data_IF_492793455637
#
_entry.id   IF_492793455637
#
_cell.length_a   1.000
_cell.length_b   1.000
_cell.length_c   1.000
_cell.angle_alpha   90.00
_cell.angle_beta   90.00
_cell.angle_gamma   90.00
#
_symmetry.space_group_name_H-M   'P 1'
#
loop_
_entity.id
_entity.type
_entity.pdbx_description
1 polymer ?
#
# COMPACT_ATOMS: atom_id res chain seq x y z
N UNK A 1 8.80 16.93 16.82
CA UNK A 1 9.75 16.66 16.02
C UNK A 1 10.84 15.76 17.26
N UNK A 2 10.34 14.66 16.79
CA UNK A 2 11.07 13.79 18.32
C UNK A 2 13.02 13.52 17.47
N UNK A 3 13.30 13.69 18.51
CA UNK A 3 14.87 13.88 17.76
C UNK A 3 15.10 12.33 18.52
N UNK A 4 15.16 11.67 17.95
CA UNK A 4 15.84 10.29 17.53
C UNK A 4 17.35 10.51 17.75
N UNK A 5 17.71 10.23 19.18
CA UNK A 5 18.84 9.86 19.13
C UNK A 5 19.56 8.85 18.12
N UNK A 6 20.71 10.13 17.60
CA UNK A 6 21.98 9.05 16.64
C UNK A 6 21.76 7.84 17.05
N UNK A 7 21.54 6.46 17.05
CA UNK A 7 21.34 5.18 17.41
C UNK A 7 22.82 4.58 16.30
N UNK A 8 23.42 3.99 17.16
CA UNK A 8 24.62 3.26 16.93
C UNK A 8 23.93 2.51 15.32
N UNK A 9 24.28 2.50 14.32
CA UNK A 9 24.32 1.68 13.30
C UNK A 9 25.19 0.13 12.94
N UNK A 10 24.16 -0.40 12.63
CA UNK A 10 25.49 -1.60 12.50
C UNK A 10 26.84 -1.36 11.25
N UNK A 11 27.94 -1.47 11.17
CA UNK A 11 28.74 -1.29 10.42
C UNK A 11 28.61 -2.80 9.54
N UNK A 12 28.16 -2.96 8.60
CA UNK A 12 29.19 -4.43 8.20
C UNK A 12 30.30 -4.40 6.99
N UNK A 13 31.19 -4.40 7.48
CA UNK A 13 31.81 -3.88 6.44
C UNK A 13 32.27 -5.04 5.29
N UNK A 14 31.93 -6.42 5.15
CA UNK A 14 31.78 -7.13 4.16
C UNK A 14 30.53 -7.52 3.76
N UNK A 15 29.64 -6.79 3.69
CA UNK A 15 28.10 -6.71 3.59
C UNK A 15 28.11 -6.70 1.82
N UNK A 16 28.54 -5.92 1.17
CA UNK A 16 28.60 -6.55 -0.17
C UNK A 16 29.25 -7.90 -1.04
N UNK A 17 30.55 -8.38 -0.39
CA UNK A 17 31.14 -9.68 -0.61
C UNK A 17 30.46 -11.07 -0.09
N UNK A 18 29.66 -10.63 1.23
CA UNK A 18 29.06 -11.34 1.90
C UNK A 18 27.75 -11.76 0.64
N UNK A 19 26.64 -10.65 0.60
CA UNK A 19 25.78 -10.96 -0.62
C UNK A 19 25.94 -11.04 -1.81
N UNK A 20 27.04 -11.03 -2.53
CA UNK A 20 27.38 -11.53 -3.98
C UNK A 20 27.44 -13.43 -3.53
N UNK A 21 28.45 -13.79 -2.38
CA UNK A 21 28.78 -15.05 -2.07
C UNK A 21 27.60 -15.50 -1.60
N UNK A 22 26.78 -14.82 -1.02
CA UNK A 22 25.13 -15.67 -1.16
C UNK A 22 24.50 -15.86 -2.26
N UNK A 23 24.60 -15.09 -2.84
CA UNK A 23 23.57 -14.82 -4.43
C UNK A 23 24.41 -15.79 -5.46
N UNK A 24 25.74 -15.71 -5.35
CA UNK A 24 26.60 -17.11 -6.19
C UNK A 24 26.00 -18.29 -6.12
N UNK A 25 25.96 -18.30 -4.06
CA UNK A 25 25.40 -20.17 -3.94
C UNK A 25 23.63 -20.38 -4.23
N UNK A 26 22.91 -19.13 -4.46
CA UNK A 26 21.58 -19.62 -4.33
C UNK A 26 20.73 -19.93 -5.63
N UNK A 27 20.36 -21.35 -5.95
CA UNK A 27 19.88 -21.31 -7.01
C UNK A 27 18.45 -20.57 -7.87
N UNK A 28 17.70 -20.30 -6.26
CA UNK A 28 16.75 -19.15 -6.91
C UNK A 28 17.01 -17.70 -7.57
N UNK A 29 17.80 -17.57 -6.79
CA UNK A 29 18.77 -16.45 -6.85
C UNK A 29 19.25 -16.32 -8.49
N UNK A 30 20.00 -17.21 -8.77
CA UNK A 30 20.29 -17.06 -9.81
C UNK A 30 19.28 -17.75 -11.13
N UNK A 31 18.49 -18.64 -11.22
CA UNK A 31 17.29 -19.08 -12.09
C UNK A 31 15.87 -17.71 -12.07
N UNK A 32 15.95 -16.85 -10.60
CA UNK A 32 14.25 -16.31 -10.69
C UNK A 32 14.97 -14.92 -10.23
N UNK A 33 16.06 -14.27 -10.79
CA UNK A 33 16.39 -12.82 -10.43
C UNK A 33 16.11 -12.11 -11.75
N UNK A 34 14.81 -11.63 -11.05
CA UNK A 34 14.31 -10.93 -11.76
C UNK A 34 15.30 -8.90 -12.40
N UNK A 35 16.15 -8.62 -12.80
CA UNK A 35 16.70 -7.86 -12.81
C UNK A 35 16.34 -6.58 -13.52
N UNK A 36 15.51 -6.48 -14.56
CA UNK A 36 14.43 -6.02 -15.78
C UNK A 36 13.47 -4.95 -14.90
N UNK A 37 13.05 -5.31 -13.64
CA UNK A 37 12.28 -4.41 -12.87
C UNK A 37 12.65 -3.97 -11.43
N UNK A 38 13.78 -4.41 -11.52
CA UNK A 38 14.66 -3.64 -9.90
C UNK A 38 14.58 -1.95 -9.71
N UNK A 39 14.12 -1.26 -8.73
CA UNK A 39 14.45 0.12 -9.22
C UNK A 39 16.21 0.24 -9.04
N UNK A 40 16.43 1.53 -9.11
CA UNK A 40 18.05 1.61 -8.93
C UNK A 40 18.32 1.05 -7.32
N UNK A 41 19.17 0.57 -6.88
CA UNK A 41 19.57 0.34 -5.86
C UNK A 41 19.74 1.96 -4.96
N UNK A 42 19.57 2.77 -5.45
CA UNK A 42 19.90 4.11 -4.30
C UNK A 42 18.25 3.97 -3.93
N UNK A 43 17.54 4.11 -4.86
CA UNK A 43 16.19 4.17 -4.07
C UNK A 43 15.82 3.19 -3.20
N UNK A 44 16.09 2.16 -3.76
CA UNK A 44 15.57 1.36 -2.89
C UNK A 44 16.16 1.41 -1.15
N UNK A 45 17.52 1.97 -1.40
CA UNK A 45 18.13 2.35 -0.28
C UNK A 45 17.67 3.13 0.70
N UNK A 46 17.47 4.56 0.23
CA UNK A 46 16.53 5.45 0.59
C UNK A 46 15.15 5.06 0.91
N UNK A 47 14.23 4.04 0.69
CA UNK A 47 13.25 3.94 0.80
C UNK A 47 13.60 2.97 2.23
N UNK A 48 14.33 1.94 2.25
CA UNK A 48 14.57 0.69 2.98
C UNK A 48 15.13 1.85 4.56
N UNK A 49 16.09 3.02 4.11
CA UNK A 49 16.39 4.03 5.63
C UNK A 49 15.87 4.90 5.57
N UNK A 50 14.49 5.02 5.33
CA UNK A 50 13.17 6.69 5.44
C UNK A 50 12.57 5.80 6.49
N UNK A 51 12.50 6.55 7.31
CA UNK A 51 11.20 6.52 8.35
C UNK A 51 9.64 6.49 7.74
N UNK A 52 9.12 5.31 7.83
CA UNK A 52 7.33 5.51 7.29
C UNK A 52 6.64 5.94 8.28
N UNK A 53 6.08 6.94 7.75
CA UNK A 53 4.74 7.51 8.75
C UNK A 53 3.51 6.83 9.20
N UNK A 54 3.59 5.87 8.82
CA UNK A 54 2.36 4.61 9.15
C UNK A 54 3.33 4.25 10.15
N UNK A 55 4.27 3.37 10.32
CA UNK A 55 4.79 2.73 11.23
C UNK A 55 5.89 2.85 11.92
N UNK A 56 5.98 4.87 11.98
CA UNK A 56 7.16 5.18 12.63
C UNK A 56 8.49 4.80 12.52
N UNK A 57 8.92 3.53 12.30
CA UNK A 57 10.40 3.06 12.07
C UNK A 57 10.37 2.59 10.15
N UNK A 58 11.63 2.74 10.25
CA UNK A 58 12.18 2.26 8.56
C UNK A 58 11.52 0.84 8.56
N UNK A 59 11.76 0.55 6.81
CA UNK A 59 11.70 -1.13 6.87
C UNK A 59 12.59 -1.65 6.91
N UNK A 60 14.04 -1.21 6.58
CA UNK A 60 15.14 -2.06 7.58
C UNK A 60 14.92 -2.63 8.62
N UNK A 61 14.82 -1.69 9.69
CA UNK A 61 14.89 -2.32 11.32
C UNK A 61 13.71 -3.24 11.16
N UNK A 62 12.72 -3.05 10.84
CA UNK A 62 11.77 -3.82 10.64
C UNK A 62 11.83 -5.53 10.41
N UNK A 63 12.40 -5.52 9.45
CA UNK A 63 12.80 -6.48 8.67
C UNK A 63 14.09 -7.34 9.71
N UNK A 64 15.49 -6.59 9.84
CA UNK A 64 16.61 -6.91 10.42
C UNK A 64 17.09 -6.51 11.88
N UNK A 65 16.37 -6.61 12.65
CA UNK A 65 15.89 -5.47 13.95
C UNK A 65 17.09 -4.79 14.01
N UNK A 66 17.69 -3.79 13.16
CA UNK A 66 18.91 -3.31 13.88
C UNK A 66 18.91 -2.05 12.64
N UNK A 67 19.39 -0.71 12.60
CA UNK A 67 19.42 0.42 11.85
C UNK A 67 20.51 0.02 11.11
N UNK A 68 20.54 0.59 9.33
CA UNK A 68 21.37 0.26 8.13
C UNK A 68 22.03 1.88 8.33
N UNK A 69 23.51 1.56 7.98
CA UNK A 69 24.86 2.34 7.53
C UNK A 69 24.05 3.04 6.50
N UNK A 70 23.33 4.62 5.80
CA UNK A 70 23.03 5.14 4.96
C UNK A 70 24.29 4.74 3.73
N UNK A 71 23.90 4.73 2.45
CA UNK A 71 24.76 4.75 1.58
C UNK A 71 25.90 5.90 1.87
N UNK A 72 25.87 7.06 1.69
CA UNK A 72 27.05 8.00 2.04
C UNK A 72 28.14 7.77 3.09
N UNK A 73 27.28 7.51 5.03
CA UNK A 73 28.13 6.85 5.55
C UNK A 73 29.24 5.52 4.76
N UNK A 74 29.03 4.81 4.46
CA UNK A 74 29.47 3.64 3.55
C UNK A 74 30.43 4.54 2.91
N UNK A 75 30.36 5.15 2.04
CA UNK A 75 31.09 5.90 0.93
C UNK A 75 32.41 6.61 2.15
N UNK A 76 31.78 7.68 2.43
CA UNK A 76 32.80 8.92 3.07
C UNK A 76 33.47 7.96 4.00
N UNK A 77 34.49 8.79 4.97
CA UNK A 77 34.83 8.16 6.14
C UNK A 77 34.18 8.91 7.32
N UNK A 78 32.90 8.57 7.43
CA UNK A 78 31.78 8.81 8.52
C UNK A 78 32.39 8.42 9.90
N UNK A 79 32.23 9.15 11.33
CA UNK A 79 32.25 8.96 12.62
C UNK A 79 31.99 7.39 12.89
N UNK A 80 31.00 6.52 12.66
CA UNK A 80 30.94 5.15 12.87
C UNK A 80 31.85 4.42 12.23
N UNK A 81 32.71 4.97 11.13
CA UNK A 81 33.51 3.92 10.18
C UNK A 81 35.19 4.06 11.41
N UNK A 82 35.15 5.36 11.35
CA UNK A 82 36.21 5.89 12.35
C UNK A 82 36.68 5.35 13.79
N UNK A 83 35.44 5.08 14.33
CA UNK A 83 35.50 4.54 15.84
C UNK A 83 34.96 3.50 16.21
N UNK A 84 34.92 2.88 15.03
CA UNK A 84 34.37 1.33 14.77
C UNK A 84 35.38 0.21 15.93
N UNK A 85 34.31 -0.53 16.65
CA UNK A 85 34.88 -1.35 17.64
C UNK A 85 33.83 -2.79 17.32
N UNK A 86 34.24 -3.54 16.72
CA UNK A 86 33.73 -5.16 16.81
C UNK A 86 32.71 -5.77 17.36
N UNK A 87 33.71 -5.48 19.15
CA UNK A 87 32.90 -6.21 19.94
C UNK A 87 31.36 -5.19 20.77
N UNK A 88 31.58 -4.33 20.95
CA UNK A 88 30.59 -3.01 21.19
C UNK A 88 29.81 -3.29 20.00
N UNK A 89 29.48 -3.38 18.51
CA UNK A 89 28.99 -3.53 17.52
C UNK A 89 27.97 -4.95 17.54
N UNK A 90 28.72 -6.12 18.35
CA UNK A 90 28.25 -7.60 18.37
C UNK A 90 27.21 -7.27 19.59
N UNK A 91 27.72 -6.51 20.70
CA UNK A 91 26.77 -6.03 21.82
C UNK A 91 25.32 -6.02 21.54
N UNK A 92 25.37 -4.52 20.94
CA UNK A 92 24.35 -3.49 20.72
C UNK A 92 24.03 -4.28 20.13
N UNK A 93 24.37 -4.87 18.47
CA UNK A 93 23.22 -5.65 17.42
C UNK A 93 22.16 -6.57 18.22
N UNK A 94 23.07 -7.51 19.34
CA UNK A 94 22.31 -8.38 20.11
C UNK A 94 21.43 -7.82 21.13
N UNK A 95 21.59 -6.69 21.69
CA UNK A 95 20.79 -6.08 22.43
C UNK A 95 19.49 -5.12 21.34
N UNK A 96 19.48 -4.87 20.40
CA UNK A 96 18.76 -4.75 19.46
C UNK A 96 17.82 -5.57 19.22
N UNK A 97 18.50 -7.07 18.48
CA UNK A 97 17.67 -7.98 18.61
C UNK A 97 16.79 -8.87 19.57
N UNK A 98 17.07 -8.38 20.49
CA UNK A 98 16.25 -8.99 21.76
C UNK A 98 14.79 -7.96 21.67
N UNK A 99 14.95 -6.80 21.38
CA UNK A 99 14.05 -5.99 21.41
C UNK A 99 12.99 -5.96 20.01
N UNK A 100 13.44 -6.67 19.00
CA UNK A 100 12.74 -6.43 17.77
C UNK A 100 11.31 -6.42 17.71
N UNK A 101 10.74 -7.56 18.43
CA UNK A 101 9.30 -8.08 18.38
C UNK A 101 8.76 -7.13 18.94
N UNK A 102 8.74 -6.04 20.82
CA UNK A 102 8.62 -5.14 20.67
C UNK A 102 8.22 -3.79 19.61
N UNK A 103 9.60 -3.33 19.24
CA UNK A 103 9.54 -3.16 18.15
C UNK A 103 8.20 -3.26 16.98
N UNK A 104 8.40 -4.12 16.43
CA UNK A 104 7.38 -5.06 15.83
C UNK A 104 5.60 -4.48 15.65
N UNK A 105 5.35 -5.11 17.39
CA UNK A 105 4.28 -4.90 17.93
C UNK A 105 4.23 -3.23 18.12
N UNK A 106 5.09 -2.85 18.24
CA UNK A 106 4.91 -0.60 18.31
C UNK A 106 4.60 -0.27 17.13
N UNK A 107 4.69 -0.85 15.34
CA UNK A 107 4.88 -0.56 14.83
C UNK A 107 3.20 -1.08 14.05
N UNK A 108 2.98 -2.24 14.16
CA UNK A 108 1.83 -2.79 14.08
C UNK A 108 0.58 -1.47 14.96
N UNK A 109 0.79 -1.42 15.91
CA UNK A 109 -0.20 -0.61 16.67
C UNK A 109 -0.03 1.04 15.98
N UNK A 110 0.60 1.57 15.57
CA UNK A 110 0.51 2.63 14.45
C UNK A 110 0.37 2.33 13.34
N UNK A 111 0.29 1.47 12.47
CA UNK A 111 -0.15 0.99 11.36
C UNK A 111 -1.62 0.78 11.56
N UNK A 112 -2.52 0.34 12.41
CA UNK A 112 -3.30 0.13 12.68
C UNK A 112 -4.33 1.18 13.01
N UNK A 113 -3.68 1.87 13.93
CA UNK A 113 -3.87 3.49 14.13
C UNK A 113 -4.19 4.42 12.79
N UNK A 114 -3.11 4.26 11.98
CA UNK A 114 -3.08 4.95 10.71
C UNK A 114 -4.30 4.14 9.59
N UNK A 115 -4.42 3.26 9.49
CA UNK A 115 -5.46 2.72 9.02
C UNK A 115 -7.19 2.90 9.34
N UNK A 116 -7.27 2.86 11.26
CA UNK A 116 -8.83 3.46 11.08
C UNK A 116 -8.83 5.05 11.54
N UNK A 117 -7.59 5.95 11.27
CA UNK A 117 -7.65 7.15 10.97
C UNK A 117 -7.96 7.44 9.46
N UNK A 118 -7.43 6.83 8.32
CA UNK A 118 -7.66 6.41 7.04
C UNK A 118 -9.47 6.34 7.05
N UNK A 119 -9.85 4.74 7.22
CA UNK A 119 -11.17 4.42 7.17
C UNK A 119 -12.07 5.23 8.03
N UNK A 120 -11.94 5.68 9.24
CA UNK A 120 -12.86 6.86 9.41
C UNK A 120 -12.87 8.35 8.45
N UNK A 121 -11.81 8.93 8.45
CA UNK A 121 -11.87 9.93 7.32
C UNK A 121 -12.71 9.66 6.28
N UNK A 122 -12.24 8.50 5.51
CA UNK A 122 -13.24 8.07 4.32
C UNK A 122 -14.85 7.66 4.45
N UNK A 123 -15.27 7.01 5.66
CA UNK A 123 -16.62 7.27 6.32
C UNK A 123 -17.23 8.12 6.47
N UNK A 124 -16.78 9.21 6.94
CA UNK A 124 -17.57 10.34 7.45
C UNK A 124 -18.13 11.31 5.84
N UNK A 125 -17.38 10.72 4.19
CA UNK A 125 -17.93 11.17 3.31
C UNK A 125 -18.79 10.35 2.43
N UNK A 126 -18.70 9.05 2.50
CA UNK A 126 -19.57 7.87 2.36
C UNK A 126 -20.95 8.47 2.68
N UNK A 127 -21.56 8.52 1.34
CA UNK A 127 -23.05 8.60 2.14
C UNK A 127 -23.52 7.34 1.34
N UNK A 128 -23.83 6.42 2.00
CA UNK A 128 -24.45 4.98 2.00
C UNK A 128 -25.48 5.24 0.72
N UNK A 129 -25.54 4.49 -0.02
CA UNK A 129 -27.19 4.37 -0.69
C UNK A 129 -27.53 3.10 -1.40
N UNK A 130 -28.53 2.73 -1.03
CA UNK A 130 -29.58 1.67 -0.79
C UNK A 130 -31.07 1.98 -1.52
N UNK A 131 -30.83 1.14 -2.60
CA UNK A 131 -32.05 1.28 -2.81
C UNK A 131 -33.25 -0.11 -3.31
N UNK A 132 -34.34 -0.23 -2.90
CA UNK A 132 -35.61 -1.24 -3.09
C UNK A 132 -36.26 -1.66 -4.16
N UNK A 133 -36.56 -2.44 -4.34
CA UNK A 133 -37.34 -3.31 -5.47
C UNK A 133 -38.51 -2.39 -5.71
N UNK A 134 -38.17 -1.94 -6.95
CA UNK A 134 -39.68 -0.85 -7.31
C UNK A 134 -38.69 0.45 -7.94
N UNK A 135 -37.98 0.97 -6.66
CA UNK A 135 -37.40 2.15 -7.10
C UNK A 135 -36.89 2.34 -8.46
N UNK A 136 -36.87 3.34 -8.78
CA UNK A 136 -36.41 4.26 -10.05
C UNK A 136 -35.07 4.64 -9.91
N UNK A 137 -33.61 4.15 -10.93
CA UNK A 137 -32.76 4.76 -10.98
C UNK A 137 -31.89 5.25 -12.31
N UNK A 138 -31.32 6.20 -11.88
CA UNK A 138 -30.28 6.54 -13.09
C UNK A 138 -29.22 5.54 -12.94
N UNK A 139 -28.52 4.93 -14.18
CA UNK A 139 -27.24 4.18 -14.71
C UNK A 139 -25.96 4.55 -15.18
N UNK A 140 -24.73 4.37 -14.41
CA UNK A 140 -23.77 5.37 -14.94
C UNK A 140 -22.96 4.10 -16.11
N UNK A 141 -23.21 5.49 -17.42
CA UNK A 141 -22.58 4.57 -18.50
C UNK A 141 -21.14 4.93 -18.70
N UNK A 142 -20.43 3.79 -18.91
CA UNK A 142 -19.01 3.85 -18.70
C UNK A 142 -18.81 4.32 -20.39
N UNK A 143 -17.69 4.59 -20.52
CA UNK A 143 -17.01 5.06 -21.99
C UNK A 143 -17.21 3.86 -22.96
N UNK A 144 -17.22 2.37 -22.93
CA UNK A 144 -17.46 1.32 -23.67
C UNK A 144 -18.97 1.62 -23.97
N UNK A 145 -19.96 2.06 -23.54
CA UNK A 145 -21.57 2.21 -23.42
C UNK A 145 -22.15 3.13 -23.97
N UNK A 146 -21.30 4.24 -24.20
CA UNK A 146 -21.84 5.77 -24.88
C UNK A 146 -21.60 5.05 -26.14
N UNK A 147 -22.99 5.75 -26.77
CA UNK A 147 -22.94 5.98 -28.40
C UNK A 147 -21.79 6.46 -28.83
N UNK A 148 -20.96 6.10 -29.84
CA UNK A 148 -19.72 6.67 -30.98
C UNK A 148 -20.28 8.49 -31.42
N UNK A 149 -21.88 7.82 -31.75
CA UNK A 149 -22.34 9.29 -32.25
C UNK A 149 -22.28 10.38 -31.29
N UNK A 150 -21.95 10.35 -29.73
CA UNK A 150 -22.67 11.18 -28.84
C UNK A 150 -21.68 12.39 -28.33
N UNK A 151 -20.53 11.88 -29.07
CA UNK A 151 -18.91 12.84 -29.03
C UNK A 151 -18.56 13.01 -27.43
N UNK A 152 -17.94 14.12 -26.72
CA UNK A 152 -17.19 14.10 -25.67
C UNK A 152 -18.24 14.74 -24.78
N UNK A 153 -19.88 15.02 -25.32
CA UNK A 153 -20.50 15.87 -24.08
C UNK A 153 -21.90 14.56 -24.06
N UNK A 154 -21.90 13.38 -24.67
CA UNK A 154 -22.61 12.18 -23.96
C UNK A 154 -22.57 12.27 -22.88
N UNK A 155 -23.84 12.13 -22.81
CA UNK A 155 -24.32 12.13 -21.11
C UNK A 155 -23.82 10.81 -20.46
N UNK A 156 -23.41 11.22 -19.26
CA UNK A 156 -22.73 10.35 -18.15
C UNK A 156 -23.44 9.26 -17.48
N UNK A 157 -24.68 9.38 -17.29
CA UNK A 157 -26.11 8.70 -16.66
C UNK A 157 -27.17 8.10 -18.04
N UNK A 158 -27.52 7.14 -18.01
CA UNK A 158 -28.88 6.77 -18.44
C UNK A 158 -29.59 6.07 -17.93
N UNK A 159 -30.60 6.27 -18.42
CA UNK A 159 -32.18 5.64 -17.71
C UNK A 159 -33.21 6.68 -17.77
N UNK A 160 -34.41 6.12 -17.41
CA UNK A 160 -34.60 5.66 -15.73
C UNK A 160 -34.44 4.28 -16.08
N UNK A 161 -34.07 3.29 -15.28
CA UNK A 161 -34.64 1.73 -15.03
C UNK A 161 -34.92 1.67 -13.94
N UNK A 162 -35.70 0.42 -13.50
CA UNK A 162 -35.87 -0.34 -11.99
C UNK A 162 -35.22 -0.85 -11.80
N UNK A 163 -34.97 -1.07 -10.82
CA UNK A 163 -34.40 -2.16 -9.15
C UNK A 163 -35.37 -3.03 -9.40
N UNK A 164 -35.30 -4.33 -9.70
CA UNK A 164 -35.78 -5.61 -9.98
C UNK A 164 -35.50 -6.51 -8.67
N UNK A 165 -34.56 -6.64 -8.13
CA UNK A 165 -34.11 -7.19 -7.41
C UNK A 165 -32.84 -6.36 -6.37
N UNK A 166 -32.77 -6.73 -5.31
CA UNK A 166 -31.20 -6.39 -4.29
C UNK A 166 -30.91 -8.00 -3.80
N UNK A 167 -29.63 -8.19 -4.34
CA UNK A 167 -28.72 -9.09 -4.18
C UNK A 167 -28.12 -9.10 -3.07
N UNK A 168 -27.69 -8.19 -2.37
CA UNK A 168 -27.14 -7.83 -1.12
C UNK A 168 -25.62 -7.32 -1.17
N UNK A 169 -24.62 -6.73 0.12
CA UNK A 169 -23.54 -6.25 -0.60
C UNK A 169 -23.10 -4.70 -1.39
N UNK A 170 -24.56 -4.01 -2.03
CA UNK A 170 -25.12 -2.94 -2.38
C UNK A 170 -24.92 -3.42 -4.18
N UNK A 171 -25.50 -4.71 -4.31
CA UNK A 171 -25.34 -5.18 -5.76
C UNK A 171 -27.27 -4.84 -6.48
N UNK A 172 -27.43 -5.20 -7.22
CA UNK A 172 -28.86 -5.14 -7.74
C UNK A 172 -29.05 -5.24 -9.39
N UNK A 173 -30.29 -6.03 -9.84
CA UNK A 173 -30.14 -6.15 -10.52
C UNK A 173 -31.74 -4.65 -11.04
N UNK A 174 -31.47 -4.86 -12.89
CA UNK A 174 -32.21 -3.34 -13.11
C UNK A 174 -33.20 -4.05 -14.13
N UNK A 175 -34.53 -3.42 -14.76
CA UNK A 175 -35.25 -3.60 -16.40
C UNK A 175 -35.38 -2.04 -16.37
N UNK A 176 -35.30 -2.43 -17.61
CA UNK A 176 -35.71 -1.06 -18.64
C UNK A 176 -37.32 -0.95 -18.30
N UNK A 177 -38.03 0.42 -18.24
CA UNK A 177 -39.18 0.58 -18.14
C UNK A 177 -40.39 0.09 -18.95
N UNK A 178 -39.80 -0.46 -20.58
CA UNK A 178 -40.54 -1.52 -21.35
C UNK A 178 -40.84 -3.26 -20.39
N UNK A 179 -40.11 -3.23 -19.01
CA UNK A 179 -40.11 -4.81 -18.57
C UNK A 179 -38.93 -5.86 -19.25
N UNK A 180 -38.05 -5.66 -19.99
CA UNK A 180 -36.79 -6.11 -20.55
C UNK A 180 -35.67 -5.90 -19.36
N UNK A 181 -35.26 -7.25 -19.08
CA UNK A 181 -34.63 -7.48 -17.88
C UNK A 181 -32.69 -6.94 -18.00
N UNK A 182 -31.95 -6.42 -17.10
CA UNK A 182 -30.88 -6.11 -17.82
C UNK A 182 -30.30 -7.46 -17.38
N UNK A 183 -29.19 -8.04 -18.17
CA UNK A 183 -28.69 -9.15 -17.65
C UNK A 183 -27.77 -9.10 -17.01
N UNK A 184 -26.65 -8.08 -16.47
CA UNK A 184 -25.96 -7.87 -15.84
C UNK A 184 -26.28 -7.41 -14.18
N UNK A 185 -25.74 -7.26 -13.16
CA UNK A 185 -25.29 -6.74 -12.11
C UNK A 185 -24.86 -5.26 -11.66
N UNK A 186 -25.37 -4.49 -10.82
CA UNK A 186 -25.04 -3.28 -11.13
C UNK A 186 -24.66 -3.03 -9.38
N UNK A 187 -23.78 -2.69 -8.81
CA UNK A 187 -23.04 -1.53 -7.64
C UNK A 187 -23.84 0.00 -7.27
N UNK A 188 -24.57 -0.51 -6.36
CA UNK A 188 -24.65 1.16 -5.75
C UNK A 188 -24.14 2.66 -5.94
N UNK A 189 -22.99 1.74 -6.40
CA UNK A 189 -21.97 3.18 -6.73
C UNK A 189 -22.18 3.37 -8.08
N UNK A 190 -22.74 2.93 -8.90
CA UNK A 190 -23.01 3.22 -10.29
C UNK A 190 -24.40 3.51 -10.59
N UNK A 191 -25.27 3.44 -9.22
CA UNK A 191 -26.40 4.04 -9.25
C UNK A 191 -27.03 5.07 -8.71
N UNK A 192 -27.95 6.04 -9.06
CA UNK A 192 -28.84 6.89 -8.58
C UNK A 192 -29.86 7.11 -8.35
N UNK A 193 -30.78 8.01 -7.18
CA UNK A 193 -32.48 7.65 -7.16
C UNK A 193 -32.85 8.55 -8.72
N UNK A 194 -33.70 8.39 -9.68
CA UNK A 194 -34.01 8.89 -10.22
C UNK A 194 -35.37 9.62 -9.54
N UNK A 195 -35.68 10.77 -9.80
CA UNK A 195 -36.62 11.98 -9.09
C UNK A 195 -36.91 12.83 -10.70
N UNK A 196 -38.45 12.70 -10.76
CA UNK A 196 -39.44 12.91 -11.24
C UNK A 196 -39.61 14.93 -11.29
#
# INVERSE_FOLDING_TARGET
>A
MATRVLRAGYYWPTLKSDCQSHIQKCKECQQFGNAHRQPPETLLWAYHCTLQSTTQETPYRLTYGADVMILVEVGETSHRRQVFNGEQNAQELAADLDLVDELRDEAQIHEEACKLRASRRYNTRVKPRSFRVGDLVWRLLGEARKDTSDGKLAPTWGGPFRVTEDLGNGAYRLEELSGKPIPRTWNATHLKFYFS
#
